data_IF_335835915056
#
_entry.id   IF_335835915056
#
_cell.length_a   1.000
_cell.length_b   1.000
_cell.length_c   1.000
_cell.angle_alpha   90.00
_cell.angle_beta   90.00
_cell.angle_gamma   90.00
#
_symmetry.space_group_name_H-M   'P 1'
#
loop_
_entity.id
_entity.type
_entity.pdbx_description
1 polymer ?
#
# COMPACT_ATOMS: atom_id res chain seq x y z
N UNK A 1 22.06 -0.15 0.35
CA UNK A 1 21.24 -0.49 1.15
C UNK A 1 19.61 -0.82 0.52
N UNK A 2 18.64 -2.04 0.28
CA UNK A 2 17.80 -2.61 0.27
C UNK A 2 16.51 -1.64 -0.39
N UNK A 3 16.60 -0.61 -0.65
CA UNK A 3 15.09 0.57 -0.68
C UNK A 3 14.00 0.05 -1.24
N UNK A 4 13.01 -0.13 0.02
CA UNK A 4 11.64 -0.91 -0.41
C UNK A 4 10.62 0.40 -0.71
N UNK A 5 10.34 -0.22 -2.57
CA UNK A 5 10.01 0.92 -3.43
C UNK A 5 8.20 0.73 -3.19
N UNK A 6 7.34 1.55 -3.08
CA UNK A 6 5.60 1.60 -3.49
C UNK A 6 5.58 2.36 -4.43
N UNK A 7 4.49 1.78 -5.19
CA UNK A 7 3.94 2.37 -6.49
C UNK A 7 2.37 2.47 -6.50
N UNK A 8 1.60 3.42 -7.03
CA UNK A 8 -0.21 2.85 -6.78
C UNK A 8 -0.60 3.62 -7.81
N UNK A 9 -0.85 3.05 -9.30
CA UNK A 9 -1.29 3.44 -10.43
C UNK A 9 -2.89 3.39 -10.40
N UNK A 10 -3.99 4.25 -10.91
CA UNK A 10 -4.91 4.46 -10.80
C UNK A 10 -5.39 5.44 -12.28
N UNK A 11 -6.57 4.99 -13.26
CA UNK A 11 -6.69 5.25 -14.32
C UNK A 11 -7.25 6.91 -14.08
N UNK A 12 -7.75 7.05 -12.78
CA UNK A 12 -8.52 8.30 -12.46
C UNK A 12 -7.58 9.78 -12.96
N UNK A 13 -7.84 11.01 -13.23
CA UNK A 13 -6.86 11.78 -12.64
C UNK A 13 -7.05 12.50 -11.71
N UNK A 14 -5.56 13.11 -11.55
CA UNK A 14 -4.80 13.49 -10.53
C UNK A 14 -5.84 14.47 -10.04
N UNK A 15 -6.46 15.79 -10.24
CA UNK A 15 -7.48 16.59 -9.23
C UNK A 15 -8.19 15.76 -8.60
N UNK A 16 -9.53 15.10 -9.40
CA UNK A 16 -10.23 13.99 -8.84
C UNK A 16 -10.08 13.37 -7.96
N UNK A 17 -8.54 12.66 -8.08
CA UNK A 17 -7.85 11.41 -6.86
C UNK A 17 -7.86 12.55 -6.04
N UNK A 18 -6.73 13.80 -5.49
CA UNK A 18 -6.60 14.18 -5.01
C UNK A 18 -7.28 14.57 -4.08
N UNK A 19 -8.91 15.36 -4.68
CA UNK A 19 -10.12 15.61 -3.96
C UNK A 19 -11.14 14.51 -3.39
N UNK A 20 -11.41 13.62 -3.99
CA UNK A 20 -11.55 11.92 -3.33
C UNK A 20 -10.80 11.48 -2.24
N UNK A 21 -9.37 11.26 -2.58
CA UNK A 21 -8.59 10.96 -1.57
C UNK A 21 -8.93 11.65 -0.09
N UNK A 22 -8.55 13.01 -0.27
CA UNK A 22 -8.70 14.18 1.21
C UNK A 22 -9.89 13.93 1.41
N UNK A 23 -10.88 14.01 1.01
CA UNK A 23 -12.44 13.55 1.34
C UNK A 23 -12.60 12.28 2.15
N UNK A 24 -11.76 11.05 1.20
CA UNK A 24 -11.92 9.70 2.02
C UNK A 24 -10.85 9.79 3.16
N UNK A 25 -9.89 10.82 3.48
CA UNK A 25 -9.08 10.60 4.41
C UNK A 25 -8.02 9.68 4.18
N UNK A 26 -7.78 9.27 2.58
CA UNK A 26 -6.74 8.95 2.21
C UNK A 26 -5.30 9.70 2.04
N UNK A 27 -4.71 8.56 2.33
CA UNK A 27 -2.80 9.61 2.45
C UNK A 27 -1.99 9.39 3.46
N UNK A 28 -0.78 10.48 3.69
CA UNK A 28 -0.55 10.51 2.19
C UNK A 28 0.05 10.46 1.38
N UNK A 29 0.15 10.80 0.32
CA UNK A 29 1.12 10.57 -1.03
C UNK A 29 1.23 11.32 -1.79
N UNK A 30 2.07 11.14 -3.04
CA UNK A 30 2.74 12.14 -3.57
C UNK A 30 1.58 12.06 -4.96
N UNK A 31 1.09 12.81 -5.91
CA UNK A 31 0.08 12.55 -6.47
C UNK A 31 0.79 13.00 -8.02
N UNK A 32 1.36 12.00 -9.30
CA UNK A 32 1.94 12.00 -9.78
C UNK A 32 1.53 11.82 -11.33
N UNK A 33 0.84 13.25 -11.62
CA UNK A 33 -0.06 12.52 -13.33
C UNK A 33 0.70 12.65 -13.94
N UNK A 34 -0.11 11.39 -14.79
CA UNK A 34 0.70 10.88 -16.26
C UNK A 34 -0.44 10.64 -17.16
N UNK A 35 -0.16 10.76 -18.68
CA UNK A 35 -1.29 10.68 -19.42
C UNK A 35 -2.41 9.56 -19.24
N UNK A 36 -2.04 8.29 -18.99
CA UNK A 36 -2.79 7.32 -18.36
C UNK A 36 -3.71 7.30 -17.50
N UNK A 37 -3.47 8.15 -16.49
CA UNK A 37 -4.16 8.51 -15.09
C UNK A 37 -3.16 8.99 -13.83
N UNK A 38 -3.32 8.58 -12.74
CA UNK A 38 -2.10 8.89 -11.53
C UNK A 38 -1.22 7.99 -10.92
N UNK A 39 -0.23 8.36 -10.96
CA UNK A 39 0.85 7.34 -10.45
C UNK A 39 0.70 8.03 -8.65
N UNK A 40 0.74 7.34 -7.70
CA UNK A 40 0.69 7.68 -5.93
C UNK A 40 2.07 7.06 -5.65
N UNK A 41 2.79 8.10 -5.27
CA UNK A 41 4.01 7.43 -4.36
C UNK A 41 3.94 7.55 -2.95
N UNK A 42 4.04 7.14 -2.34
CA UNK A 42 3.98 6.62 -0.82
C UNK A 42 5.09 6.64 -0.12
N UNK A 43 4.83 7.32 1.16
CA UNK A 43 6.34 7.86 1.68
C UNK A 43 7.27 6.31 1.99
N UNK A 44 8.44 6.65 2.06
CA UNK A 44 9.38 5.28 2.57
C UNK A 44 8.78 4.27 3.52
N UNK A 45 8.06 5.45 4.44
CA UNK A 45 7.76 4.73 5.98
C UNK A 45 6.55 4.29 5.67
N UNK A 46 6.03 4.09 4.64
CA UNK A 46 4.45 2.93 4.58
C UNK A 46 4.59 1.96 4.29
N UNK A 47 4.03 1.19 5.66
CA UNK A 47 4.06 0.05 5.27
C UNK A 47 2.94 -1.00 4.08
N UNK A 48 3.34 -1.93 3.68
CA UNK A 48 2.81 -2.98 2.77
C UNK A 48 0.68 -2.97 3.25
N UNK A 49 0.50 -2.87 4.12
CA UNK A 49 -0.91 -2.62 4.47
C UNK A 49 -1.53 -1.44 4.60
N UNK A 50 -0.56 -0.52 4.36
CA UNK A 50 -0.99 0.63 4.34
C UNK A 50 -1.19 1.20 3.36
N UNK A 51 -0.29 0.85 2.45
CA UNK A 51 0.12 1.20 0.59
C UNK A 51 -2.00 0.10 0.07
N UNK A 52 -1.48 -1.69 0.93
CA UNK A 52 -2.91 -1.91 0.41
C UNK A 52 -4.32 -1.20 0.93
N UNK A 53 -4.63 -0.63 1.98
CA UNK A 53 -5.55 -0.12 2.14
C UNK A 53 -5.53 0.84 1.26
N UNK A 54 -4.69 2.03 0.87
CA UNK A 54 -4.68 3.25 0.01
C UNK A 54 -5.31 2.96 -1.42
N UNK A 55 -4.75 1.81 -1.74
CA UNK A 55 -4.89 0.88 -3.26
C UNK A 55 -6.32 0.65 -3.09
N UNK A 56 -6.55 -0.06 -2.12
CA UNK A 56 -8.03 -0.62 -2.20
C UNK A 56 -9.12 1.10 -2.55
N UNK A 57 -8.62 1.66 -1.57
CA UNK A 57 -9.61 2.89 -1.46
C UNK A 57 -9.58 3.72 -2.99
N UNK A 58 -8.93 3.70 -3.42
CA UNK A 58 -7.92 4.36 -4.70
C UNK A 58 -9.10 3.45 -5.57
N UNK A 59 -9.18 2.12 -5.86
CA UNK A 59 -9.96 1.45 -6.54
C UNK A 59 -10.85 1.25 -6.66
N UNK A 60 -11.91 1.63 -5.01
CA UNK A 60 -12.78 1.87 -5.23
C UNK A 60 -13.84 3.49 -5.58
N UNK A 61 -12.67 4.38 -5.83
CA UNK A 61 -12.44 5.42 -6.78
C UNK A 61 -12.85 5.77 -7.81
N UNK A 62 -11.98 5.39 -8.52
CA UNK A 62 -11.08 5.23 -9.78
C UNK A 62 -11.71 4.36 -10.39
N UNK A 63 -12.81 3.28 -9.74
CA UNK A 63 -12.65 1.70 -10.56
C UNK A 63 -11.70 0.80 -10.99
N UNK A 64 -10.77 1.24 -10.79
CA UNK A 64 -9.15 0.26 -11.17
C UNK A 64 -7.84 0.67 -10.51
N UNK A 65 -6.82 -0.31 -9.67
CA UNK A 65 -5.70 0.47 -9.12
C UNK A 65 -4.54 -0.64 -9.35
N UNK A 66 -3.29 -0.67 -9.80
CA UNK A 66 -2.73 -1.46 -9.09
C UNK A 66 -1.51 -1.23 -8.02
N UNK A 67 -1.02 -1.57 -7.59
CA UNK A 67 -0.08 -1.81 -6.62
C UNK A 67 1.25 -2.67 -6.88
N UNK A 68 2.53 -1.92 -7.13
CA UNK A 68 3.63 -2.24 -7.62
C UNK A 68 4.49 -1.98 -6.13
N UNK A 69 5.37 -3.52 -5.62
CA UNK A 69 5.82 -2.74 -4.47
C UNK A 69 7.54 -3.82 -5.06
N UNK A 70 8.80 -3.21 -4.89
CA UNK A 70 9.80 -3.68 -5.29
C UNK A 70 11.18 -3.15 -4.92
N UNK A 71 12.34 -4.19 -4.72
CA UNK A 71 13.62 -4.03 -4.47
C UNK A 71 14.46 -4.40 -5.53
N UNK A 72 15.68 -4.20 -5.35
CA UNK A 72 16.73 -4.92 -6.48
C UNK A 72 16.72 -6.46 -6.40
N UNK A 73 16.12 -6.94 -5.65
CA UNK A 73 15.83 -8.20 -5.90
C UNK A 73 15.22 -9.43 -6.34
N UNK A 74 13.60 -9.00 -6.40
CA UNK A 74 12.36 -8.94 -6.06
C UNK A 74 11.18 -7.77 -6.61
N UNK A 75 9.94 -8.25 -6.69
CA UNK A 75 9.09 -7.67 -6.90
C UNK A 75 7.86 -8.14 -7.26
N UNK A 76 6.59 -7.18 -6.53
CA UNK A 76 5.77 -8.05 -6.34
C UNK A 76 4.32 -6.63 -7.02
N UNK A 77 3.48 -7.13 -7.77
CA UNK A 77 2.58 -6.70 -8.30
C UNK A 77 1.16 -6.84 -8.16
N UNK A 78 0.24 -5.86 -7.42
CA UNK A 78 -1.22 -6.34 -7.27
C UNK A 78 -1.99 -5.65 -7.72
N UNK A 79 -2.64 -6.48 -8.91
CA UNK A 79 -3.51 -5.57 -10.00
C UNK A 79 -4.50 -5.75 -9.75
N UNK A 80 -5.66 -4.55 -9.65
CA UNK A 80 -7.06 -4.69 -9.19
C UNK A 80 -7.29 -5.71 -8.32
N UNK A 81 -6.02 -6.07 -7.36
CA UNK A 81 -7.05 -6.41 -5.93
C UNK A 81 -5.65 -5.71 -4.75
N UNK A 82 -6.48 -6.13 -3.32
CA UNK A 82 -5.50 -5.93 -2.51
C UNK A 82 -5.51 -7.29 -1.27
N UNK A 83 -5.87 -7.92 -1.82
CA UNK A 83 -5.94 -9.57 -1.70
C UNK A 83 -4.33 -9.87 -1.30
N UNK A 84 -3.66 -9.98 -0.37
CA UNK A 84 -2.36 -10.18 -0.21
C UNK A 84 -2.02 -11.91 -0.06
N UNK A 85 -1.79 -12.00 -1.39
CA UNK A 85 -1.69 -13.74 -1.59
C UNK A 85 -1.71 -13.59 -3.10
N UNK A 86 -2.72 -12.69 -3.98
CA UNK A 86 -3.11 -12.38 -5.67
C UNK A 86 -2.16 -12.09 -5.53
N UNK A 87 -0.69 -11.40 -5.97
CA UNK A 87 0.07 -10.50 -6.38
C UNK A 87 0.94 -11.74 -7.81
N UNK A 88 1.21 -10.74 -8.56
CA UNK A 88 2.12 -11.29 -9.67
C UNK A 88 3.56 -11.16 -8.95
N UNK A 89 4.57 -12.35 -9.13
CA UNK A 89 5.35 -11.80 -7.85
C UNK A 89 7.01 -12.17 -8.85
N UNK A 90 8.06 -11.58 -9.04
CA UNK A 90 9.27 -11.47 -9.83
C UNK A 90 10.74 -11.95 -8.23
N UNK A 91 11.57 -12.74 -9.22
CA UNK A 91 12.76 -13.21 -8.32
C UNK A 91 12.37 -14.74 -7.46
N UNK A 92 13.43 -14.25 -6.96
CA UNK A 92 13.77 -15.96 -5.85
C UNK A 92 12.48 -15.96 -4.58
N UNK A 93 12.06 -17.30 -4.41
CA UNK A 93 11.05 -17.26 -3.30
C UNK A 93 11.87 -16.48 -2.36
N UNK A 94 12.85 -16.80 -1.72
CA UNK A 94 13.30 -15.87 -0.68
C UNK A 94 13.81 -14.92 -0.68
N UNK A 95 13.47 -13.90 -2.05
CA UNK A 95 14.09 -12.55 -2.31
C UNK A 95 12.46 -11.94 -1.90
N UNK A 96 11.72 -12.58 -2.60
CA UNK A 96 10.21 -12.33 -2.44
C UNK A 96 9.49 -12.51 -0.78
N UNK A 97 10.04 -13.24 -0.05
CA UNK A 97 10.04 -13.42 1.17
C UNK A 97 10.10 -12.01 1.93
N UNK A 98 11.57 -12.01 1.61
CA UNK A 98 12.68 -10.78 2.43
C UNK A 98 11.79 -9.30 1.96
N UNK A 99 11.03 -9.11 0.59
CA UNK A 99 10.93 -8.19 -0.10
C UNK A 99 9.29 -8.07 0.56
N UNK A 100 8.42 -8.87 0.92
CA UNK A 100 7.59 -8.73 1.69
C UNK A 100 7.60 -8.15 3.45
N UNK A 101 8.77 -9.04 3.89
CA UNK A 101 9.18 -8.98 5.09
C UNK A 101 8.93 -7.66 5.68
N UNK A 102 10.16 -6.71 4.60
CA UNK A 102 10.70 -5.76 4.34
C UNK A 102 9.56 -4.58 4.69
N UNK A 103 8.99 -4.84 3.19
CA UNK A 103 7.55 -3.81 2.63
C UNK A 103 6.59 -4.23 4.15
N UNK A 104 6.03 -5.06 4.66
CA UNK A 104 4.85 -4.94 6.10
C UNK A 104 6.06 -4.61 7.08
N UNK A 105 7.36 -4.34 7.45
CA UNK A 105 8.22 -4.62 8.62
C UNK A 105 7.69 -5.22 9.55
N UNK A 106 7.25 -6.79 9.32
CA UNK A 106 7.10 -7.76 9.92
C UNK A 106 8.08 -7.62 11.30
N UNK A 107 8.29 -8.02 11.78
CA UNK A 107 8.44 -8.70 13.23
C UNK A 107 8.94 -9.74 13.06
N UNK A 108 9.99 -10.78 14.18
CA UNK A 108 10.03 -12.19 13.82
C UNK A 108 9.02 -12.74 13.81
N UNK A 109 7.99 -12.72 14.00
CA UNK A 109 6.79 -14.08 14.44
C UNK A 109 5.82 -13.64 13.08
N UNK A 110 6.47 -12.19 12.25
CA UNK A 110 5.43 -12.36 11.10
C UNK A 110 6.13 -12.95 10.11
N UNK A 111 7.30 -12.96 10.18
CA UNK A 111 8.34 -13.71 8.77
C UNK A 111 7.93 -15.03 8.72
N UNK A 112 8.04 -15.40 10.01
CA UNK A 112 7.57 -16.93 10.37
C UNK A 112 6.16 -17.62 9.48
N UNK A 113 4.90 -16.54 9.80
CA UNK A 113 3.97 -16.90 9.39
C UNK A 113 3.69 -16.41 8.16
N UNK A 114 4.57 -15.73 7.37
CA UNK A 114 4.51 -15.30 5.79
C UNK A 114 5.19 -16.78 5.67
N UNK A 115 6.65 -17.00 5.86
CA UNK A 115 6.84 -18.51 5.46
C UNK A 115 6.06 -19.66 5.78
N UNK A 116 4.93 -19.66 6.43
CA UNK A 116 3.82 -20.67 6.34
C UNK A 116 2.60 -20.89 5.35
N UNK A 117 2.67 -19.69 5.11
CA UNK A 117 1.59 -19.22 4.21
C UNK A 117 1.51 -19.19 2.67
N UNK A 118 2.88 -19.18 2.58
CA UNK A 118 3.32 -18.36 0.95
C UNK A 118 3.08 -19.71 0.63
N UNK A 119 2.98 -20.83 0.71
CA UNK A 119 2.98 -22.54 0.16
C UNK A 119 1.36 -22.69 -0.11
N UNK A 120 0.71 -21.93 -0.01
CA UNK A 120 -1.03 -22.33 0.28
C UNK A 120 -2.02 -21.57 -1.17
N UNK A 121 -1.17 -20.74 -1.46
CA UNK A 121 -1.90 -20.16 -3.12
C UNK A 121 -2.39 -21.36 -4.04
N UNK A 122 -3.14 -21.33 -4.23
CA UNK A 122 -3.64 -22.45 -5.63
C UNK A 122 -3.33 -22.12 -6.97
N UNK A 123 -2.62 -22.71 -7.58
CA UNK A 123 -1.71 -22.05 -8.72
C UNK A 123 -3.05 -21.78 -9.72
N UNK A 124 -3.95 -22.83 -10.12
CA UNK A 124 -5.03 -22.58 -10.92
C UNK A 124 -6.00 -20.81 -10.51
N UNK A 125 -6.56 -21.19 -9.30
CA UNK A 125 -6.83 -19.57 -8.95
C UNK A 125 -6.15 -18.45 -9.29
N UNK A 126 -4.96 -18.66 -8.77
CA UNK A 126 -3.69 -17.27 -9.31
C UNK A 126 -3.79 -17.17 -10.69
N UNK A 127 -3.59 -18.16 -11.43
CA UNK A 127 -3.56 -18.20 -13.43
C UNK A 127 -4.98 -17.54 -13.07
N UNK A 128 -6.35 -17.98 -13.20
CA UNK A 128 -7.32 -16.78 -13.71
C UNK A 128 -7.15 -15.82 -13.13
N UNK A 129 -7.30 -15.56 -11.94
CA UNK A 129 -6.83 -14.22 -11.79
C UNK A 129 -5.90 -13.01 -12.34
N UNK A 130 -4.64 -13.88 -12.77
CA UNK A 130 -4.27 -12.81 -13.13
C UNK A 130 -4.42 -12.68 -14.68
N UNK A 131 -5.53 -13.36 -15.51
CA UNK A 131 -6.05 -13.26 -16.77
C UNK A 131 -6.95 -12.10 -16.67
N UNK A 132 -7.71 -12.48 -15.45
CA UNK A 132 -9.00 -11.58 -15.41
C UNK A 132 -8.07 -10.28 -14.86
N UNK A 133 -7.00 -9.57 -14.31
CA UNK A 133 -6.77 -8.89 -13.96
C UNK A 133 -6.10 -7.99 -15.54
N UNK A 134 -5.59 -8.67 -16.28
CA UNK A 134 -5.04 -8.42 -17.75
C UNK A 134 -6.20 -7.79 -18.75
N UNK A 135 -7.04 -8.31 -18.27
CA UNK A 135 -8.52 -8.39 -19.43
C UNK A 135 -8.69 -7.04 -18.69
N UNK A 136 -9.42 -6.61 -17.31
CA UNK A 136 -10.00 -5.38 -16.79
C UNK A 136 -8.55 -4.43 -17.12
N UNK A 137 -7.50 -4.34 -16.93
CA UNK A 137 -6.44 -3.65 -17.53
C UNK A 137 -6.44 -2.89 -19.23
N UNK A 138 -6.93 -4.09 -19.49
CA UNK A 138 -6.87 -4.59 -21.40
C UNK A 138 -8.25 -3.42 -21.71
N UNK A 139 -9.36 -3.77 -20.65
CA UNK A 139 -10.50 -2.73 -20.87
C UNK A 139 -10.23 -1.24 -21.01
N UNK A 140 -9.47 -1.12 -19.76
CA UNK A 140 -9.15 0.54 -18.99
C UNK A 140 -8.08 1.05 -20.26
N UNK A 141 -7.38 0.16 -20.92
CA UNK A 141 -6.30 0.69 -22.10
C UNK A 141 -6.05 0.20 -23.06
N UNK A 142 -6.64 -0.18 -24.12
CA UNK A 142 -7.18 -1.27 -24.96
C UNK A 142 -5.79 -0.81 -25.76
N UNK A 143 -5.13 0.03 -25.90
CA UNK A 143 -3.71 0.39 -26.94
C UNK A 143 -3.09 -0.65 -26.32
N UNK A 144 -2.54 -0.98 -24.99
CA UNK A 144 -1.53 -2.22 -24.77
C UNK A 144 -2.05 -3.55 -25.26
N UNK A 145 -3.02 -4.05 -25.51
CA UNK A 145 -2.69 -5.51 -25.83
C UNK A 145 -2.61 -5.83 -24.51
N UNK A 146 -3.29 -7.63 -25.19
CA UNK A 146 -3.45 -8.28 -23.87
C UNK A 146 -1.95 -9.19 -23.67
N UNK A 147 -1.31 -9.51 -24.52
CA UNK A 147 -0.31 -10.57 -24.94
C UNK A 147 1.22 -10.44 -23.85
N UNK A 148 1.46 -8.99 -24.37
CA UNK A 148 2.71 -8.19 -23.74
C UNK A 148 2.69 -8.37 -22.15
N UNK A 149 1.32 -8.19 -21.69
CA UNK A 149 1.88 -7.90 -20.03
C UNK A 149 1.16 -9.50 -19.70
N UNK A 150 1.11 -9.87 -19.90
CA UNK A 150 0.66 -11.85 -20.26
C UNK A 150 2.27 -12.19 -19.34
N UNK A 151 2.82 -12.10 -20.86
CA UNK A 151 4.75 -12.55 -21.08
C UNK A 151 5.49 -12.01 -20.01
N UNK A 152 5.04 -11.23 -19.31
CA UNK A 152 5.81 -10.49 -18.40
C UNK A 152 5.46 -11.21 -16.91
N UNK A 153 4.37 -10.95 -16.49
CA UNK A 153 3.61 -11.52 -15.66
C UNK A 153 3.96 -13.09 -15.41
N UNK A 154 4.94 -14.28 -17.13
CA UNK A 154 4.61 -15.33 -16.88
C UNK A 154 6.44 -15.82 -16.39
N UNK A 155 7.27 -14.15 -16.92
CA UNK A 155 8.74 -14.76 -16.84
C UNK A 155 9.38 -14.01 -15.50
N UNK A 156 9.37 -14.95 -15.23
CA UNK A 156 9.54 -14.78 -13.24
C UNK A 156 10.95 -14.22 -13.00
N UNK A 157 11.83 -14.58 -13.82
CA UNK A 157 13.15 -14.38 -13.88
C UNK A 157 13.99 -13.51 -13.28
N UNK A 158 14.01 -11.94 -14.16
CA UNK A 158 13.97 -10.77 -13.94
C UNK A 158 13.12 -9.93 -13.04
N UNK A 159 14.00 -10.01 -11.72
CA UNK A 159 13.20 -9.28 -11.13
C UNK A 159 13.16 -7.71 -10.66
N UNK A 160 14.67 -7.50 -11.39
CA UNK A 160 15.33 -6.10 -11.39
C UNK A 160 14.32 -5.13 -12.29
N UNK A 161 13.89 -4.93 -13.55
CA UNK A 161 13.19 -4.24 -13.66
C UNK A 161 11.67 -4.90 -14.32
N UNK A 162 11.56 -5.71 -13.37
CA UNK A 162 9.96 -5.82 -13.35
C UNK A 162 9.05 -5.42 -13.70
N UNK A 163 8.93 -4.50 -12.77
CA UNK A 163 8.10 -3.50 -12.59
C UNK A 163 7.95 -2.59 -13.98
N UNK A 164 8.99 -1.97 -14.06
CA UNK A 164 9.48 -0.90 -15.51
C UNK A 164 8.84 -1.48 -16.24
N UNK A 165 9.59 -3.20 -16.81
CA UNK A 165 8.90 -3.91 -18.00
C UNK A 165 7.77 -4.16 -18.35
N UNK A 166 7.28 -4.52 -17.19
CA UNK A 166 5.50 -4.71 -16.74
C UNK A 166 4.94 -3.43 -17.51
N UNK A 167 5.09 -2.30 -16.50
CA UNK A 167 3.99 -1.18 -17.53
C UNK A 167 4.25 -0.37 -18.69
N UNK A 168 5.71 -0.99 -19.47
CA UNK A 168 5.69 -0.55 -20.46
C UNK A 168 4.87 -1.39 -21.74
N UNK A 169 5.19 -2.58 -21.33
CA UNK A 169 4.18 -4.10 -22.25
C UNK A 169 2.78 -3.30 -21.77
N UNK A 170 2.10 -3.13 -20.68
CA UNK A 170 1.16 -2.84 -20.75
C UNK A 170 0.74 -1.56 -21.13
N UNK A 171 1.62 -0.96 -22.07
CA UNK A 171 1.37 0.05 -22.73
C UNK A 171 1.08 1.72 -22.08
N UNK A 172 1.52 1.48 -20.93
CA UNK A 172 2.10 2.52 -19.38
C UNK A 172 3.36 3.00 -19.43
N UNK A 173 3.90 3.57 -20.72
CA UNK A 173 4.95 3.91 -20.63
C UNK A 173 5.32 5.04 -19.53
N UNK A 174 4.73 5.75 -19.33
CA UNK A 174 4.76 7.29 -18.51
C UNK A 174 5.08 6.37 -16.94
N UNK A 175 4.49 5.33 -16.85
CA UNK A 175 4.53 4.71 -15.56
C UNK A 175 5.80 4.43 -15.18
N UNK A 176 5.92 3.52 -16.27
CA UNK A 176 7.01 2.81 -15.90
C UNK A 176 8.29 3.62 -15.85
N UNK A 177 8.04 5.08 -16.46
CA UNK A 177 9.30 5.97 -16.76
C UNK A 177 9.14 6.55 -15.07
N UNK A 178 7.94 6.60 -14.07
CA UNK A 178 7.95 7.17 -12.60
C UNK A 178 8.54 6.06 -11.59
N UNK A 179 8.59 4.85 -12.56
CA UNK A 179 9.45 3.82 -11.45
C UNK A 179 10.19 3.73 -11.90
N UNK A 180 11.03 4.22 -12.55
CA UNK A 180 12.64 4.28 -13.30
C UNK A 180 13.11 5.50 -12.06
N UNK A 181 12.44 6.66 -12.32
CA UNK A 181 12.74 7.67 -11.21
C UNK A 181 12.66 7.54 -10.28
N UNK A 182 11.90 6.92 -9.37
CA UNK A 182 11.65 6.74 -8.17
C UNK A 182 13.04 5.27 -7.59
N UNK A 183 13.22 4.73 -9.02
CA UNK A 183 14.53 3.65 -8.68
C UNK A 183 16.17 4.53 -8.11
N UNK A 184 15.76 5.28 -9.31
CA UNK A 184 16.92 6.04 -8.92
C UNK A 184 16.72 7.32 -7.94
N UNK A 185 15.80 7.14 -6.88
CA UNK A 185 15.51 7.78 -5.76
C UNK A 185 15.12 9.41 -6.28
N UNK A 186 15.18 9.44 -6.85
CA UNK A 186 14.91 11.63 -7.07
C UNK A 186 13.51 12.10 -6.43
N UNK A 187 12.55 11.00 -6.37
CA UNK A 187 11.50 11.45 -5.41
C UNK A 187 11.81 11.38 -3.43
N UNK A 188 12.88 10.53 -3.21
CA UNK A 188 13.02 10.00 -1.91
C UNK A 188 12.71 11.34 -0.76
N UNK A 189 13.73 12.43 -1.39
CA UNK A 189 13.76 13.76 -0.86
C UNK A 189 12.53 13.93 -0.55
N UNK A 190 11.38 14.33 -1.31
CA UNK A 190 10.39 14.98 -1.31
C UNK A 190 9.57 14.21 -0.68
N UNK A 191 9.35 12.93 -0.52
CA UNK A 191 8.28 11.62 -0.18
C UNK A 191 9.07 11.13 1.24
N UNK A 192 9.99 12.04 1.84
CA UNK A 192 10.61 12.22 2.90
C UNK A 192 10.35 13.05 3.73
N UNK A 193 9.78 14.51 3.33
CA UNK A 193 9.08 15.36 3.57
C UNK A 193 7.62 14.81 4.22
N UNK A 194 6.76 13.89 3.69
CA UNK A 194 5.73 13.84 3.30
C UNK A 194 5.88 12.83 5.27
N UNK A 195 4.88 13.31 6.15
CA UNK A 195 4.62 12.45 7.54
C UNK A 195 4.02 11.19 7.29
N UNK A 196 5.00 9.87 7.66
CA UNK A 196 4.28 8.76 7.33
C UNK A 196 2.80 8.47 7.80
N UNK A 197 1.71 8.07 7.47
CA UNK A 197 0.42 7.90 7.89
C UNK A 197 0.31 6.93 9.33
N UNK A 198 1.40 7.68 10.04
CA UNK A 198 1.18 6.34 11.44
C UNK A 198 0.04 7.02 12.29
N UNK A 199 -0.43 5.77 12.54
CA UNK A 199 -1.94 5.30 13.62
C UNK A 199 -0.94 6.10 14.82
N UNK A 200 -1.22 6.87 15.81
CA UNK A 200 -0.55 7.35 17.10
C UNK A 200 -1.15 6.40 17.39
N UNK A 201 -0.22 5.96 18.32
CA UNK A 201 -0.12 4.62 19.23
C UNK A 201 -0.61 4.88 20.55
N UNK A 202 -0.66 5.59 21.13
CA UNK A 202 -0.99 6.44 22.27
C UNK A 202 -2.42 6.08 22.95
N UNK A 203 -3.48 5.62 22.07
CA UNK A 203 -4.63 4.91 22.70
C UNK A 203 -4.27 3.16 23.16
N UNK A 204 -3.42 2.48 22.45
CA UNK A 204 -2.80 1.37 22.54
C UNK A 204 -2.31 1.01 24.13
N UNK A 205 -1.44 2.20 24.38
CA UNK A 205 -0.59 2.59 25.55
C UNK A 205 -1.46 3.20 26.41
N UNK A 206 -2.36 3.57 26.36
CA UNK A 206 -3.46 4.14 27.73
C UNK A 206 -4.55 3.18 27.49
N UNK A 207 -4.97 1.96 27.06
CA UNK A 207 -6.22 1.16 26.73
C UNK A 207 -5.62 0.20 28.14
N UNK A 208 -4.26 -0.51 27.51
CA UNK A 208 -3.45 -1.70 28.20
C UNK A 208 -3.76 -1.33 29.82
N UNK A 209 -2.88 -0.26 30.37
CA UNK A 209 -3.36 0.25 31.66
C UNK A 209 -4.47 -0.02 32.42
N UNK A 210 -5.59 0.28 31.23
CA UNK A 210 -7.17 0.72 31.61
C UNK A 210 -7.57 -0.72 31.95
N UNK A 211 -7.51 -1.42 30.94
CA UNK A 211 -7.66 -3.07 31.28
C UNK A 211 -6.97 -4.17 32.49
N UNK A 212 -5.55 -3.29 32.95
CA UNK A 212 -5.08 -3.90 33.92
C UNK A 212 -5.77 -3.90 35.12
N UNK A 213 -5.72 -1.79 35.63
CA UNK A 213 -6.61 -1.43 36.50
C UNK A 213 -8.59 -1.88 36.62
N UNK A 214 -8.61 -2.36 35.80
CA UNK A 214 -9.96 -2.84 35.69
C UNK A 214 -10.23 -4.22 35.90
N UNK A 215 -8.98 -5.05 35.73
CA UNK A 215 -9.07 -6.19 36.13
C UNK A 215 -8.27 -6.09 37.81
N UNK A 216 -7.61 -5.71 38.36
CA UNK A 216 -7.16 -5.05 39.91
C UNK A 216 -8.32 -4.50 40.57
N UNK A 217 -9.40 -3.64 39.82
CA UNK A 217 -10.12 -3.16 40.60
C UNK A 217 -11.24 -4.39 41.19
N UNK A 218 -11.83 -5.16 40.27
CA UNK A 218 -12.63 -6.39 40.16
C UNK A 218 -11.92 -7.32 41.13
N UNK A 219 -10.64 -7.80 40.87
CA UNK A 219 -9.98 -8.87 42.53
C UNK A 219 -10.40 -7.85 43.85
N UNK A 220 -9.88 -6.42 43.56
CA UNK A 220 -9.78 -5.85 44.92
C UNK A 220 -11.22 -5.32 45.86
N UNK A 221 -12.09 -5.19 44.46
CA UNK A 221 -14.22 -5.14 44.83
C UNK A 221 -14.57 -6.04 45.01
N UNK A 222 -13.86 -7.19 44.85
CA UNK A 222 -15.35 -8.56 44.46
C UNK A 222 -16.24 -8.82 43.58
N UNK A 223 -15.80 -7.38 42.30
CA UNK A 223 -17.07 -7.74 41.68
C UNK A 223 -17.23 -9.15 40.59
N UNK A 224 -18.50 -8.71 40.24
CA UNK A 224 -18.35 -10.23 39.15
C UNK A 224 -18.02 -10.02 38.35
N UNK A 225 -16.92 -11.17 37.99
CA UNK A 225 -16.64 -11.23 36.40
C UNK A 225 -17.04 -11.08 35.53
N UNK A 226 -18.69 -10.70 35.23
CA UNK A 226 -19.10 -10.15 34.45
C UNK A 226 -19.33 -8.34 33.86
N UNK A 227 -19.24 -7.99 34.97
CA UNK A 227 -18.34 -6.53 35.27
C UNK A 227 -17.52 -6.44 34.70
N UNK A 228 -16.20 -6.97 34.81
CA UNK A 228 -14.76 -7.36 34.18
C UNK A 228 -14.79 -7.11 32.50
N UNK A 229 -15.84 -8.23 32.16
CA UNK A 229 -15.84 -8.53 30.73
C UNK A 229 -16.42 -7.59 29.89
N UNK A 230 -17.78 -6.73 30.49
CA UNK A 230 -18.34 -5.64 29.88
C UNK A 230 -17.39 -4.35 30.20
N UNK A 231 -16.90 -4.15 30.63
CA UNK A 231 -15.67 -2.73 31.02
C UNK A 231 -14.48 -3.03 29.94
N UNK A 232 -14.46 -4.27 29.77
CA UNK A 232 -12.87 -5.12 28.66
C UNK A 232 -13.46 -5.13 27.28
N UNK A 233 -14.40 -5.17 27.42
CA UNK A 233 -15.82 -5.01 26.32
C UNK A 233 -15.62 -3.80 25.66
N UNK A 234 -16.02 -2.84 26.36
CA UNK A 234 -16.35 -1.67 26.19
C UNK A 234 -15.31 -0.81 26.02
N UNK A 235 -13.77 -1.22 26.88
CA UNK A 235 -12.68 0.03 26.08
C UNK A 235 -12.15 -0.69 25.14
N UNK A 236 -12.58 -1.78 24.67
CA UNK A 236 -11.65 -2.33 23.13
C UNK A 236 -13.06 -1.51 22.04
N UNK A 237 -14.03 -1.47 22.63
CA UNK A 237 -14.11 -0.81 21.76
C UNK A 237 -14.26 0.43 21.61
N UNK A 238 -14.43 1.17 22.37
CA UNK A 238 -13.80 2.89 22.24
C UNK A 238 -12.32 2.61 22.18
N UNK A 239 -11.89 1.93 21.99
CA UNK A 239 -10.21 2.00 21.33
C UNK A 239 -10.08 1.58 20.14
N UNK A 240 -10.76 0.82 19.33
CA UNK A 240 -10.41 0.52 18.12
C UNK A 240 -11.32 2.06 17.42
N UNK A 241 -12.58 2.64 18.19
CA UNK A 241 -13.23 3.42 17.59
C UNK A 241 -12.36 4.75 17.63
N UNK A 242 -11.59 5.21 18.80
CA UNK A 242 -10.63 6.46 18.94
C UNK A 242 -9.54 5.94 17.70
N UNK A 243 -9.12 4.88 17.88
CA UNK A 243 -8.30 4.57 16.71
C UNK A 243 -8.39 5.07 14.96
N UNK A 244 -9.38 4.80 14.92
CA UNK A 244 -10.49 4.80 13.49
C UNK A 244 -10.39 6.24 13.54
N UNK A 245 -11.08 7.03 14.15
CA UNK A 245 -10.83 8.43 14.39
C UNK A 245 -9.86 9.06 13.86
N UNK A 246 -8.59 8.76 14.84
CA UNK A 246 -7.61 9.36 14.55
C UNK A 246 -6.61 9.07 13.51
N UNK A 247 -6.96 7.90 12.97
CA UNK A 247 -6.28 7.94 11.49
C UNK A 247 -6.67 8.34 10.16
N UNK A 248 -8.25 8.96 10.66
CA UNK A 248 -9.42 9.53 9.80
C UNK A 248 -9.38 11.18 10.34
N UNK A 249 -8.13 11.46 10.79
CA UNK A 249 -8.07 13.21 11.23
C UNK A 249 -6.74 13.54 10.65
N UNK A 250 -5.36 12.46 9.97
CA UNK A 250 -4.63 12.89 9.57
C UNK A 250 -4.46 13.78 8.40
N UNK A 251 -5.32 13.35 7.33
CA UNK A 251 -5.27 13.68 6.40
C UNK A 251 -6.62 15.26 5.88
N UNK A 252 -7.70 14.64 6.87
CA UNK A 252 -8.61 15.88 6.17
C UNK A 252 -8.65 17.04 7.19
N UNK A 253 -7.22 17.39 8.16
CA UNK A 253 -7.30 18.51 8.93
C UNK A 253 -6.35 19.30 8.32
N UNK A 254 -5.46 18.98 7.06
CA UNK A 254 -4.06 19.44 6.55
C UNK A 254 -4.80 19.94 5.29
N UNK A 255 -3.98 21.15 4.86
CA UNK A 255 -4.22 21.42 3.35
C UNK A 255 -4.00 20.87 2.18
N UNK A 256 -4.68 20.25 1.25
CA UNK A 256 -4.49 19.05 0.58
C UNK A 256 -3.50 19.20 0.17
N UNK A 257 -2.65 20.26 -0.88
CA UNK A 257 -1.47 20.24 -1.68
C UNK A 257 -0.15 19.71 -0.04
N UNK A 258 -0.53 19.85 0.64
CA UNK A 258 0.19 19.42 1.68
C UNK A 258 0.50 17.71 2.24
N UNK A 259 -0.78 17.30 2.07
CA UNK A 259 -0.84 15.78 2.20
C UNK A 259 -0.64 14.73 1.17
N UNK A 260 -1.45 15.66 0.00
CA UNK A 260 -1.04 15.02 -1.30
C UNK A 260 -0.79 16.54 -2.59
N UNK A 261 0.75 16.35 -2.31
CA UNK A 261 1.18 17.11 -3.17
C UNK A 261 1.33 16.50 -5.06
N UNK A 262 0.77 17.38 -5.83
CA UNK A 262 1.25 17.37 -7.36
C UNK A 262 2.31 17.86 -7.67
N UNK A 263 3.33 16.43 -8.40
CA UNK A 263 4.14 16.44 -9.03
C UNK A 263 4.71 16.28 -10.15
N UNK A 264 4.20 16.99 -11.21
CA UNK A 264 4.61 16.79 -11.96
C UNK A 264 5.71 16.10 -12.85
N UNK A 265 5.77 15.03 -13.83
CA UNK A 265 7.02 13.95 -14.12
C UNK A 265 8.26 14.69 -15.10
N UNK A 266 7.60 15.88 -15.29
CA UNK A 266 8.96 16.94 -15.72
C UNK A 266 10.33 17.23 -14.42
N UNK A 267 9.40 17.29 -13.22
CA UNK A 267 10.01 17.94 -12.21
C UNK A 267 10.61 16.63 -10.81
N UNK A 268 11.85 16.57 -11.96
CA UNK A 268 13.08 15.38 -11.25
C UNK A 268 14.03 16.98 -10.82
N UNK A 269 13.34 17.87 -11.13
CA UNK A 269 14.08 18.76 -10.70
C UNK A 269 14.15 19.58 -9.02
N UNK A 270 14.91 19.21 -8.12
CA UNK A 270 14.72 19.93 -6.71
C UNK A 270 14.42 21.85 -6.84
N UNK A 271 13.52 21.85 -5.75
CA UNK A 271 13.38 22.82 -5.45
C UNK A 271 14.53 23.93 -5.78
N UNK A 272 15.06 24.69 -6.80
CA UNK A 272 15.70 25.88 -6.64
C UNK A 272 15.30 27.45 -6.14
N UNK A 273 15.45 27.28 -4.68
CA UNK A 273 15.54 28.47 -4.38
C UNK A 273 13.83 29.16 -3.54
#
# INVERSE_FOLDING_TARGET
MLCVRMLIWTPLNAAELQKAMHGGNVGPAALVPVQTGTVLLSPPATRLNEAAYMTSRVRRIGGGAALAVWNDEAALLYLFTTTLGRASMWGSREAVLRLSAQAKRSGPVGRFFDRATAGMIDLREKERWQLDAVDKLTALHPAAGRRAPLERIRDFTRAEAAIPDFFRAAGLQEVAQVAELTEEGRADFMLQTLEPPRAQMWPLALTFPLIVVAALATVLLHLPAVVYYLIGALLLVVMCTLMVTLRRQLVRKKPINTVLPVIPVTQGAVPTD
#
